data_IF_661071530876
#
_entry.id   IF_661071530876
#
_cell.length_a   1.000
_cell.length_b   1.000
_cell.length_c   1.000
_cell.angle_alpha   90.00
_cell.angle_beta   90.00
_cell.angle_gamma   90.00
#
_symmetry.space_group_name_H-M   'P 1'
#
loop_
_entity.id
_entity.type
_entity.pdbx_description
1 polymer ?
#
# COMPACT_ATOMS: atom_id res chain seq x y z
N UNK A 1 -18.54 9.43 -7.74
CA UNK A 1 -18.02 8.56 -7.62
C UNK A 1 -16.67 8.66 -7.58
N UNK A 2 -16.28 8.03 -6.32
CA UNK A 2 -14.55 7.82 -6.21
C UNK A 2 -13.98 6.82 -7.28
N UNK A 3 -12.81 7.11 -7.42
CA UNK A 3 -11.61 6.76 -7.71
C UNK A 3 -11.51 5.04 -8.21
N UNK A 4 -11.96 4.11 -6.83
CA UNK A 4 -11.76 2.96 -7.19
C UNK A 4 -13.25 2.34 -8.08
N UNK A 5 -14.93 3.17 -7.50
CA UNK A 5 -15.97 2.87 -8.60
C UNK A 5 -15.41 2.96 -9.97
N UNK A 6 -14.82 4.46 -9.94
CA UNK A 6 -14.23 4.71 -11.54
C UNK A 6 -13.34 3.80 -12.52
N UNK A 7 -12.29 2.96 -11.64
CA UNK A 7 -11.33 1.85 -12.20
C UNK A 7 -12.36 0.50 -12.26
N UNK A 8 -13.46 0.42 -11.46
CA UNK A 8 -13.70 -1.02 -11.63
C UNK A 8 -14.98 -0.74 -12.46
N UNK A 9 -15.52 0.33 -12.80
CA UNK A 9 -16.27 0.63 -14.31
C UNK A 9 -15.50 0.18 -15.67
N UNK A 10 -14.27 1.21 -15.61
CA UNK A 10 -13.43 1.42 -16.62
C UNK A 10 -13.50 0.13 -16.97
N UNK A 11 -12.45 -0.95 -15.82
CA UNK A 11 -12.41 -2.43 -15.96
C UNK A 11 -13.20 -3.17 -16.60
N UNK A 12 -14.57 -3.06 -16.27
CA UNK A 12 -15.65 -3.98 -17.06
C UNK A 12 -15.58 -3.33 -18.54
N UNK A 13 -15.89 -2.08 -18.77
CA UNK A 13 -15.84 -1.57 -20.33
C UNK A 13 -14.38 -2.19 -21.08
N UNK A 14 -13.33 -2.36 -20.34
CA UNK A 14 -12.40 -2.84 -21.10
C UNK A 14 -12.51 -4.14 -21.46
N UNK A 15 -13.16 -5.12 -20.42
CA UNK A 15 -13.16 -6.33 -20.75
C UNK A 15 -14.85 -6.90 -21.18
N UNK A 16 -15.35 -5.80 -21.56
CA UNK A 16 -16.99 -6.59 -21.76
C UNK A 16 -17.38 -5.94 -23.15
N UNK A 17 -17.44 -5.52 -24.07
CA UNK A 17 -19.06 -4.93 -25.32
C UNK A 17 -19.75 -4.06 -24.58
N UNK A 18 -19.72 -3.04 -23.91
CA UNK A 18 -21.35 -2.85 -23.12
C UNK A 18 -22.17 -2.23 -24.16
N UNK A 19 -22.95 -2.76 -24.15
CA UNK A 19 -24.65 -2.79 -25.22
C UNK A 19 -25.43 -2.61 -24.32
N UNK A 20 -26.27 -1.49 -23.77
CA UNK A 20 -27.51 -1.57 -22.69
C UNK A 20 -29.10 -2.10 -23.22
N UNK A 21 -28.88 -2.48 -24.57
CA UNK A 21 -30.03 -2.85 -25.11
C UNK A 21 -30.00 -4.92 -25.30
N UNK A 22 -28.59 -4.88 -24.91
CA UNK A 22 -28.28 -6.27 -24.78
C UNK A 22 -28.55 -7.24 -23.55
N UNK A 23 -29.78 -8.12 -23.61
CA UNK A 23 -29.96 -8.75 -22.10
C UNK A 23 -29.06 -9.47 -21.36
N UNK A 24 -27.71 -9.90 -22.29
CA UNK A 24 -26.85 -11.08 -21.91
C UNK A 24 -25.95 -9.91 -20.90
N UNK A 25 -25.84 -8.78 -21.55
CA UNK A 25 -25.12 -8.02 -20.73
C UNK A 25 -25.39 -8.11 -18.93
N UNK A 26 -26.88 -7.50 -18.69
CA UNK A 26 -26.98 -7.27 -17.45
C UNK A 26 -26.91 -8.73 -16.42
N UNK A 27 -27.02 -10.17 -16.17
CA UNK A 27 -26.22 -10.64 -15.69
C UNK A 27 -25.03 -10.13 -15.54
N UNK A 28 -24.12 -10.05 -15.82
CA UNK A 28 -22.61 -9.99 -16.22
C UNK A 28 -22.58 -8.42 -15.03
N UNK A 29 -23.32 -7.76 -15.37
CA UNK A 29 -23.26 -6.38 -14.65
C UNK A 29 -23.71 -6.54 -13.03
N UNK A 30 -24.67 -7.47 -12.83
CA UNK A 30 -25.34 -7.54 -11.74
C UNK A 30 -23.86 -8.61 -10.76
N UNK A 31 -23.07 -9.68 -11.26
CA UNK A 31 -21.97 -9.79 -10.95
C UNK A 31 -21.15 -8.81 -10.26
N UNK A 32 -20.74 -7.74 -10.60
CA UNK A 32 -19.83 -6.88 -10.26
C UNK A 32 -20.30 -6.00 -10.16
N UNK A 33 -22.18 -5.46 -10.27
CA UNK A 33 -22.37 -3.52 -10.11
C UNK A 33 -23.60 -3.88 -9.17
N UNK A 34 -24.30 -3.37 -8.53
CA UNK A 34 -25.79 -3.15 -8.70
C UNK A 34 -26.13 -2.33 -10.10
N UNK A 35 -26.88 -2.86 -10.62
CA UNK A 35 -27.74 -2.20 -12.25
C UNK A 35 -28.04 -0.83 -12.23
N UNK A 36 -28.89 -0.87 -11.25
CA UNK A 36 -29.68 0.37 -11.07
C UNK A 36 -28.38 1.99 -11.17
N UNK A 37 -27.41 1.34 -10.15
CA UNK A 37 -26.21 2.56 -9.71
C UNK A 37 -25.02 2.25 -11.02
N UNK A 38 -24.96 1.34 -11.71
CA UNK A 38 -23.98 0.74 -12.92
C UNK A 38 -24.38 2.14 -13.63
N UNK A 39 -25.77 1.71 -14.51
CA UNK A 39 -27.04 2.67 -15.62
C UNK A 39 -26.50 4.18 -15.37
N UNK A 40 -27.07 4.49 -13.82
CA UNK A 40 -26.49 6.30 -13.87
C UNK A 40 -25.31 6.80 -13.52
N UNK A 41 -24.38 5.61 -13.19
CA UNK A 41 -22.87 6.05 -13.54
C UNK A 41 -22.16 6.34 -14.64
N UNK A 42 -22.96 5.86 -15.84
CA UNK A 42 -22.80 6.02 -17.25
C UNK A 42 -22.71 7.54 -17.94
N UNK A 43 -23.42 8.12 -17.06
CA UNK A 43 -24.08 9.88 -17.58
C UNK A 43 -22.63 10.57 -16.59
N UNK A 44 -21.41 10.08 -15.45
CA UNK A 44 -20.90 10.10 -14.83
C UNK A 44 -19.35 10.05 -16.35
N UNK A 45 -19.37 9.25 -16.45
CA UNK A 45 -18.18 8.60 -17.36
C UNK A 45 -18.61 9.17 -18.46
N UNK A 46 -18.95 9.38 -18.92
CA UNK A 46 -19.82 9.92 -20.53
C UNK A 46 -19.40 11.57 -20.36
N UNK A 47 -19.71 12.24 -19.49
CA UNK A 47 -19.19 13.61 -19.16
C UNK A 47 -18.25 13.71 -18.73
N UNK A 48 -17.49 13.06 -18.34
CA UNK A 48 -15.97 12.94 -17.44
C UNK A 48 -15.20 12.56 -18.56
N UNK A 49 -15.64 12.57 -20.30
CA UNK A 49 -15.11 11.69 -21.20
C UNK A 49 -13.89 10.72 -21.06
N UNK A 50 -14.61 10.07 -19.94
CA UNK A 50 -13.69 8.41 -19.91
C UNK A 50 -14.52 7.50 -20.68
N UNK A 51 -15.61 7.57 -21.01
CA UNK A 51 -16.65 6.14 -21.83
C UNK A 51 -16.67 7.31 -23.16
N UNK A 52 -17.18 6.65 -24.30
CA UNK A 52 -17.81 7.61 -25.03
C UNK A 52 -18.80 6.67 -25.81
N UNK A 53 -20.55 6.89 -26.42
CA UNK A 53 -21.66 6.18 -26.85
C UNK A 53 -21.04 6.13 -28.04
N UNK A 54 -21.30 4.76 -28.88
CA UNK A 54 -21.27 5.11 -30.51
C UNK A 54 -22.03 6.05 -31.26
N UNK A 55 -21.83 6.84 -32.14
CA UNK A 55 -22.21 7.66 -32.92
C UNK A 55 -23.25 7.51 -33.78
N UNK A 56 -24.19 6.51 -33.63
CA UNK A 56 -25.44 6.01 -33.94
C UNK A 56 -26.09 6.03 -33.09
N UNK A 57 -25.50 6.50 -31.48
CA UNK A 57 -26.43 6.32 -30.28
C UNK A 57 -27.19 4.97 -29.98
N UNK A 58 -27.06 4.04 -30.14
CA UNK A 58 -27.32 2.53 -29.83
C UNK A 58 -27.48 2.45 -28.76
N UNK A 59 -26.71 3.08 -27.48
CA UNK A 59 -26.90 2.88 -25.98
C UNK A 59 -25.54 1.86 -26.27
N UNK A 60 -24.61 1.82 -27.31
CA UNK A 60 -22.86 1.05 -27.02
C UNK A 60 -22.08 2.03 -26.72
N UNK A 61 -21.45 1.51 -25.61
CA UNK A 61 -20.42 2.53 -25.24
C UNK A 61 -19.16 1.78 -24.94
N UNK A 62 -17.74 2.97 -25.48
CA UNK A 62 -16.56 2.39 -25.34
C UNK A 62 -15.72 3.27 -24.65
N UNK A 63 -14.86 2.74 -24.03
CA UNK A 63 -13.85 3.67 -23.37
C UNK A 63 -13.13 4.61 -24.30
N UNK A 64 -12.92 5.75 -23.49
CA UNK A 64 -11.80 6.40 -24.70
C UNK A 64 -10.40 6.32 -24.43
N UNK A 65 -9.59 6.62 -25.12
CA UNK A 65 -8.17 7.31 -25.11
C UNK A 65 -7.67 7.86 -23.50
N UNK A 66 -8.01 8.89 -23.05
CA UNK A 66 -8.56 9.67 -21.88
C UNK A 66 -8.37 8.21 -20.80
N UNK A 67 -9.85 7.69 -20.86
CA UNK A 67 -10.77 6.65 -20.07
C UNK A 67 -9.35 5.48 -19.82
N UNK A 68 -8.43 5.19 -20.53
CA UNK A 68 -7.40 4.56 -20.68
C UNK A 68 -6.29 5.00 -19.79
N UNK A 69 -6.13 6.38 -20.20
CA UNK A 69 -4.48 6.38 -19.55
C UNK A 69 -5.04 6.59 -17.87
N UNK A 70 -6.83 7.13 -17.67
CA UNK A 70 -6.96 7.28 -16.40
C UNK A 70 -6.94 6.06 -15.57
N UNK A 71 -7.42 5.10 -16.11
CA UNK A 71 -7.50 3.70 -15.42
C UNK A 71 -5.75 3.20 -14.96
N UNK A 72 -4.81 3.37 -16.09
CA UNK A 72 -3.57 3.28 -15.75
C UNK A 72 -3.01 4.12 -14.85
N UNK A 73 -3.16 5.08 -14.97
CA UNK A 73 -2.78 6.09 -13.83
C UNK A 73 -3.06 5.75 -12.12
N UNK A 74 -4.84 5.41 -12.59
CA UNK A 74 -4.76 4.71 -10.75
C UNK A 74 -4.67 3.18 -10.67
N UNK A 75 -4.31 2.78 -11.64
CA UNK A 75 -3.97 0.98 -11.52
C UNK A 75 -2.29 1.48 -10.76
N UNK A 76 -1.60 2.30 -11.69
CA UNK A 76 -0.05 3.03 -11.22
C UNK A 76 0.29 3.49 -9.53
N UNK A 77 -0.75 4.12 -9.50
CA UNK A 77 -1.21 4.64 -8.24
C UNK A 77 -0.83 3.57 -6.77
N UNK A 78 -2.21 2.97 -7.25
CA UNK A 78 -2.47 2.04 -6.00
C UNK A 78 -1.19 0.99 -5.98
N UNK A 79 -0.84 0.81 -7.00
CA UNK A 79 0.53 -0.31 -7.01
C UNK A 79 1.94 0.17 -6.43
N UNK A 80 1.83 1.97 -6.40
CA UNK A 80 3.11 2.35 -5.63
C UNK A 80 2.20 2.80 -4.51
N UNK A 81 1.42 2.82 -3.75
CA UNK A 81 1.15 2.49 -2.34
C UNK A 81 1.42 1.49 -1.65
N UNK A 82 0.70 0.28 -2.63
CA UNK A 82 1.04 -0.63 -1.71
C UNK A 82 2.38 -1.06 -1.64
N UNK A 83 3.45 -0.86 -2.34
CA UNK A 83 4.72 -1.14 -2.21
C UNK A 83 5.14 -0.52 -1.38
N UNK A 84 5.07 1.21 -1.10
CA UNK A 84 5.59 1.73 0.27
C UNK A 84 4.62 1.47 1.39
N UNK A 85 4.00 0.69 1.26
CA UNK A 85 3.00 0.12 2.88
C UNK A 85 3.86 -0.96 3.05
N UNK A 86 3.93 -2.10 2.03
CA UNK A 86 4.88 -3.27 1.86
C UNK A 86 6.15 -2.60 2.63
N UNK A 87 7.30 -1.99 2.03
CA UNK A 87 8.49 -1.51 2.65
C UNK A 87 8.60 -0.61 4.05
N UNK A 88 7.37 0.20 4.61
CA UNK A 88 7.46 0.72 5.91
C UNK A 88 6.94 -0.39 6.80
N UNK A 89 5.95 -1.69 6.48
CA UNK A 89 5.79 -2.41 7.01
C UNK A 89 7.38 -3.36 7.29
N UNK A 90 7.69 -3.07 6.56
CA UNK A 90 9.12 -4.02 6.29
C UNK A 90 10.35 -3.19 7.61
N UNK A 91 10.23 -2.40 7.05
CA UNK A 91 11.06 -1.67 8.48
C UNK A 91 10.50 -1.50 9.59
N UNK A 92 9.44 -1.63 10.07
CA UNK A 92 8.66 -1.49 11.79
C UNK A 92 9.04 -2.81 12.12
N UNK A 93 9.43 -4.19 11.19
CA UNK A 93 9.50 -5.34 11.57
C UNK A 93 10.76 -5.47 11.85
N UNK A 94 11.75 -4.72 11.27
CA UNK A 94 13.26 -4.77 11.39
C UNK A 94 13.23 -3.88 12.88
N UNK A 95 13.02 -2.79 13.07
CA UNK A 95 12.92 -1.49 14.07
C UNK A 95 12.34 -2.80 15.50
N UNK A 96 11.47 -3.39 15.28
CA UNK A 96 11.02 -4.11 16.24
C UNK A 96 12.16 -5.34 16.76
N UNK A 97 12.12 -6.12 15.41
CA UNK A 97 13.45 -7.33 15.85
C UNK A 97 14.55 -6.46 16.74
N UNK A 98 15.29 -5.30 16.25
CA UNK A 98 16.37 -4.83 16.58
C UNK A 98 15.99 -4.23 18.45
N UNK A 99 14.62 -3.89 18.52
CA UNK A 99 14.23 -3.62 19.49
C UNK A 99 14.59 -4.38 21.07
N UNK A 100 13.77 -5.66 20.27
CA UNK A 100 13.80 -6.85 20.83
C UNK A 100 15.13 -7.82 21.83
N UNK A 101 15.83 -7.23 20.33
CA UNK A 101 17.46 -7.87 20.29
C UNK A 101 18.42 -7.04 21.70
N UNK A 102 18.00 -5.52 21.50
CA UNK A 102 18.90 -4.48 22.54
C UNK A 102 18.01 -4.95 24.22
N UNK A 103 16.81 -4.85 24.20
CA UNK A 103 15.98 -5.55 25.07
C UNK A 103 16.80 -6.83 25.66
N UNK A 104 16.95 -7.62 24.82
CA UNK A 104 17.73 -8.99 25.24
C UNK A 104 18.84 -9.13 25.75
N UNK A 105 20.27 -8.05 24.91
CA UNK A 105 21.00 -7.77 25.28
C UNK A 105 21.61 -6.54 26.52
N UNK A 106 20.81 -5.08 26.95
CA UNK A 106 20.80 -4.62 27.90
C UNK A 106 21.30 -4.91 29.40
N UNK A 107 20.49 -6.34 29.87
CA UNK A 107 21.16 -6.83 31.05
C UNK A 107 22.50 -7.38 30.77
N UNK A 108 22.65 -7.86 30.04
CA UNK A 108 24.45 -8.55 29.60
C UNK A 108 25.20 -7.71 29.41
N UNK A 109 25.13 -6.42 28.88
CA UNK A 109 26.00 -5.36 28.64
C UNK A 109 26.07 -4.30 30.07
N UNK A 110 24.64 -4.21 30.76
CA UNK A 110 25.38 -3.61 31.85
C UNK A 110 25.82 -4.30 32.80
N UNK A 111 25.48 -5.65 32.94
CA UNK A 111 26.38 -6.84 33.88
C UNK A 111 27.75 -6.49 33.49
N UNK A 112 28.14 -6.64 32.33
CA UNK A 112 29.80 -6.93 31.83
C UNK A 112 30.55 -5.23 32.21
N UNK A 113 29.31 -4.27 31.90
CA UNK A 113 29.61 -2.77 32.30
C UNK A 113 30.12 -2.92 33.86
N UNK A 114 29.19 -3.26 34.69
CA UNK A 114 29.50 -3.84 36.25
C UNK A 114 30.93 -4.14 36.96
N UNK A 115 30.58 -5.40 35.97
CA UNK A 115 32.49 -6.06 36.00
C UNK A 115 33.32 -5.28 36.16
N UNK A 116 33.63 -4.64 34.59
CA UNK A 116 34.96 -3.79 34.27
C UNK A 116 35.11 -2.71 34.68
N UNK A 117 34.17 -2.10 36.00
CA UNK A 117 34.45 -0.82 36.55
C UNK A 117 34.94 -1.17 37.80
N UNK A 118 34.38 -2.72 38.03
CA UNK A 118 34.96 -3.41 39.39
C UNK A 118 36.37 -3.81 39.60
N UNK A 119 36.92 -4.25 38.29
CA UNK A 119 37.82 -5.01 37.87
C UNK A 119 38.60 -3.13 37.96
N UNK A 120 38.27 -1.99 36.95
CA UNK A 120 39.35 -1.26 37.23
C UNK A 120 39.40 -0.58 38.71
N UNK A 121 38.54 -0.43 39.15
CA UNK A 121 38.82 -0.28 40.86
C UNK A 121 39.86 -0.89 41.40
N UNK A 122 39.97 -2.14 41.53
CA UNK A 122 40.91 -3.56 42.20
C UNK A 122 42.34 -3.17 41.24
N UNK A 123 42.32 -2.80 40.09
CA UNK A 123 43.81 -2.29 39.51
C UNK A 123 44.10 -0.96 40.44
N UNK A 124 43.34 -0.14 40.21
CA UNK A 124 43.76 1.21 40.68
C UNK A 124 44.24 1.03 42.28
N UNK A 125 43.56 0.17 43.17
CA UNK A 125 43.93 0.46 44.56
C UNK A 125 45.35 -0.50 44.76
N UNK A 126 45.56 -1.30 43.67
CA UNK A 126 46.36 -2.61 43.68
C UNK A 126 47.49 -1.51 43.35
N UNK A 127 47.77 -0.73 42.29
CA UNK A 127 48.55 -0.01 41.73
C UNK A 127 48.99 1.32 42.77
N UNK A 128 48.08 1.75 43.05
CA UNK A 128 48.08 2.72 44.43
C UNK A 128 49.25 2.28 45.74
N UNK A 129 48.60 0.95 46.35
CA UNK A 129 49.26 0.44 47.21
C UNK A 129 50.79 0.27 46.70
N UNK A 130 50.91 -0.37 46.01
CA UNK A 130 52.29 -1.30 45.30
C UNK A 130 53.31 0.79 45.01
N UNK A 131 52.70 1.62 44.98
CA UNK A 131 53.50 2.87 45.07
C UNK A 131 53.32 3.36 46.19
N UNK A 132 52.41 3.53 47.09
CA UNK A 132 53.06 3.91 49.03
C UNK A 132 53.63 2.66 49.74
N UNK A 133 53.77 2.07 48.84
CA UNK A 133 54.94 0.62 49.92
C UNK A 133 56.60 0.51 49.17
N UNK A 134 56.72 1.38 47.95
CA UNK A 134 57.91 1.96 47.89
C UNK A 134 58.29 3.09 48.28
#
# INVERSE_FOLDING_TARGET
MNNIEVKNHLIFFKQNKVNLRDQDLYPKIDEHFDRIVFIQNIDFLERNSLIVEDDNRDSIYSITDKGEKFLKDIIEEHKYFAEKERIEFEKSKIDLELAQKMLKEFPKTKQFARIGLFIAIVLALKELYILLKQ
#
